data_IF_946604697693
#
_entry.id   IF_946604697693
#
_cell.length_a   1.000
_cell.length_b   1.000
_cell.length_c   1.000
_cell.angle_alpha   90.00
_cell.angle_beta   90.00
_cell.angle_gamma   90.00
#
_symmetry.space_group_name_H-M   'P 1'
#
loop_
_entity.id
_entity.type
_entity.pdbx_description
1 polymer ?
#
# COMPACT_ATOMS: atom_id res chain seq x y z
N UNK A 1 20.67 22.95 50.06
CA UNK A 1 20.22 21.95 50.65
C UNK A 1 18.60 21.32 50.03
N UNK A 2 18.34 20.40 49.38
CA UNK A 2 16.34 20.19 48.85
C UNK A 2 15.59 21.20 48.72
N UNK A 3 14.76 20.99 47.36
CA UNK A 3 14.42 19.75 47.11
C UNK A 3 14.23 20.04 45.71
N UNK A 4 14.60 19.29 44.17
CA UNK A 4 13.58 19.17 43.35
C UNK A 4 12.05 18.85 43.26
N UNK A 5 10.84 19.24 42.67
CA UNK A 5 9.24 18.76 42.73
C UNK A 5 9.37 18.14 41.06
N UNK A 6 9.28 17.34 41.23
CA UNK A 6 9.04 16.27 39.68
C UNK A 6 7.25 16.44 39.76
N UNK A 7 6.56 17.21 38.89
CA UNK A 7 5.09 17.22 38.42
C UNK A 7 5.08 16.11 37.58
N UNK A 8 4.86 14.69 37.78
CA UNK A 8 4.42 13.85 37.34
C UNK A 8 3.10 13.96 37.23
N UNK A 9 3.11 13.63 35.39
CA UNK A 9 1.74 14.03 34.93
C UNK A 9 0.87 12.31 34.81
N UNK A 10 -0.42 12.76 35.38
CA UNK A 10 -1.41 11.55 35.71
C UNK A 10 -1.53 10.50 34.34
N UNK A 11 -0.84 9.43 34.46
CA UNK A 11 -1.01 8.39 33.42
C UNK A 11 -2.17 7.58 34.09
N UNK A 12 -3.12 7.58 33.14
CA UNK A 12 -4.27 6.60 33.54
C UNK A 12 -3.78 5.55 33.69
N UNK A 13 -3.82 4.54 34.37
CA UNK A 13 -3.49 3.07 34.92
C UNK A 13 -3.84 2.59 33.82
N UNK A 14 -2.82 1.51 33.63
CA UNK A 14 -3.04 0.29 32.62
C UNK A 14 -4.20 -0.74 32.93
N UNK A 15 -5.36 -0.11 32.70
CA UNK A 15 -6.23 -1.29 32.36
C UNK A 15 -6.23 -2.48 31.29
N UNK A 16 -5.43 -3.43 31.87
CA UNK A 16 -5.87 -4.58 30.62
C UNK A 16 -6.24 -4.34 29.29
N UNK A 17 -5.61 -3.86 28.69
CA UNK A 17 -5.48 -3.94 27.27
C UNK A 17 -4.55 -5.02 27.05
N UNK A 18 -5.04 -6.22 27.02
CA UNK A 18 -4.50 -7.84 26.08
C UNK A 18 -4.32 -7.13 24.75
N UNK A 19 -2.77 -7.37 24.42
CA UNK A 19 -2.21 -6.75 23.24
C UNK A 19 -3.19 -6.90 21.89
N UNK A 20 -4.04 -5.95 21.69
CA UNK A 20 -4.99 -6.57 20.70
C UNK A 20 -4.01 -6.35 19.09
N UNK A 21 -3.94 -6.94 18.61
CA UNK A 21 -3.16 -7.02 17.08
C UNK A 21 -3.38 -6.22 16.29
N UNK A 22 -3.24 -5.04 15.53
CA UNK A 22 -4.16 -4.29 15.20
C UNK A 22 -4.75 -5.06 13.24
N UNK A 23 -6.13 -5.42 13.36
CA UNK A 23 -6.37 -6.02 12.29
C UNK A 23 -6.21 -4.64 11.49
N UNK A 24 -5.99 -5.21 10.16
CA UNK A 24 -5.93 -3.89 9.14
C UNK A 24 -7.37 -3.74 8.92
N UNK A 25 -8.50 -3.92 9.28
CA UNK A 25 -9.77 -3.63 9.49
C UNK A 25 -9.70 -1.76 10.34
N UNK A 26 -9.54 -2.17 10.99
CA UNK A 26 -8.98 -0.89 12.46
C UNK A 26 -8.29 0.13 11.77
N UNK A 27 -6.88 -0.62 11.29
CA UNK A 27 -5.91 0.73 10.39
C UNK A 27 -6.93 1.77 9.27
N UNK A 28 -7.73 1.04 8.67
CA UNK A 28 -8.09 1.54 7.82
C UNK A 28 -9.68 2.38 8.17
N UNK A 29 -10.43 1.67 9.00
CA UNK A 29 -11.40 2.83 10.18
C UNK A 29 -10.75 4.07 10.41
N UNK A 30 -9.54 3.39 10.97
CA UNK A 30 -8.67 5.12 11.55
C UNK A 30 -8.04 6.00 10.55
N UNK A 31 -7.67 5.34 9.00
CA UNK A 31 -7.24 6.13 8.47
C UNK A 31 -8.55 7.04 7.53
N UNK A 32 -9.64 6.69 7.40
CA UNK A 32 -10.86 7.02 6.97
C UNK A 32 -11.44 8.11 8.16
N UNK A 33 -11.63 7.88 9.40
CA UNK A 33 -11.54 8.57 10.42
C UNK A 33 -11.05 9.45 10.86
N UNK A 34 -9.53 10.25 10.28
CA UNK A 34 -8.29 11.23 10.83
C UNK A 34 -8.79 12.37 9.54
N UNK A 35 -10.80 12.38 8.88
CA UNK A 35 -10.75 13.43 8.59
C UNK A 35 -11.11 14.34 9.09
N UNK A 36 -11.17 14.18 10.72
CA UNK A 36 -12.42 15.34 11.47
C UNK A 36 -11.22 15.71 12.64
N UNK A 37 -10.12 15.49 12.73
CA UNK A 37 -9.58 15.97 14.34
C UNK A 37 -7.62 16.18 13.59
N UNK A 38 -7.51 17.03 13.19
CA UNK A 38 -6.26 17.96 13.24
C UNK A 38 -4.79 16.57 13.57
N UNK A 39 -4.47 15.75 12.13
CA UNK A 39 -3.51 15.47 11.98
C UNK A 39 -3.09 15.41 10.50
N UNK A 40 -2.37 15.88 9.65
CA UNK A 40 -1.63 16.25 8.57
C UNK A 40 -0.89 14.89 8.03
N UNK A 41 -1.84 14.10 6.85
CA UNK A 41 -1.26 12.93 6.04
C UNK A 41 -1.12 13.29 5.13
N UNK A 42 -0.11 12.92 4.20
CA UNK A 42 0.23 13.28 3.01
C UNK A 42 -0.57 12.43 2.17
N UNK A 43 -0.91 13.10 0.97
CA UNK A 43 -1.16 12.89 -0.30
C UNK A 43 -1.00 11.90 -1.28
N UNK A 44 -1.96 11.11 -0.61
CA UNK A 44 -1.98 9.27 -1.65
C UNK A 44 -3.24 9.70 -2.61
N UNK A 45 -3.36 9.85 -3.72
CA UNK A 45 -4.35 10.53 -4.57
C UNK A 45 -5.73 9.79 -4.12
N UNK A 46 -6.86 10.03 -3.95
CA UNK A 46 -7.62 10.22 -3.45
C UNK A 46 -8.91 9.06 -4.72
N UNK A 47 -8.01 9.55 -6.11
CA UNK A 47 -8.56 8.62 -7.24
C UNK A 47 -8.32 7.58 -7.50
N UNK A 48 -7.46 6.59 -6.65
CA UNK A 48 -7.48 5.33 -7.19
C UNK A 48 -8.76 4.65 -6.64
N UNK A 49 -8.76 3.31 -7.55
CA UNK A 49 -10.10 2.44 -7.07
C UNK A 49 -9.85 1.61 -5.76
N UNK A 50 -8.78 1.83 -5.17
CA UNK A 50 -8.01 0.87 -3.92
C UNK A 50 -8.90 1.81 -3.22
N UNK A 51 -8.72 3.27 -2.53
CA UNK A 51 -9.20 3.96 -1.36
C UNK A 51 -10.63 4.03 -1.45
N UNK A 52 -11.68 3.86 -2.77
CA UNK A 52 -12.70 3.39 -2.83
C UNK A 52 -13.42 2.51 -2.41
N UNK A 53 -12.53 0.66 -2.98
CA UNK A 53 -12.48 -0.61 -1.81
C UNK A 53 -12.56 -0.50 -0.41
N UNK A 54 -11.37 0.70 -0.20
CA UNK A 54 -11.19 0.74 1.27
C UNK A 54 -12.31 1.39 2.21
N UNK A 55 -12.93 1.86 1.44
CA UNK A 55 -13.85 2.79 2.51
C UNK A 55 -15.46 2.24 2.56
N UNK A 56 -15.07 1.28 1.92
CA UNK A 56 -16.93 0.74 1.48
C UNK A 56 -17.12 -0.65 1.97
N UNK A 57 -16.23 -1.32 2.57
CA UNK A 57 -16.08 -2.89 2.55
C UNK A 57 -15.56 -3.96 4.06
N UNK A 58 -16.10 -3.26 5.15
CA UNK A 58 -15.94 -4.21 6.16
C UNK A 58 -15.85 -5.27 6.20
N UNK A 59 -16.74 -6.35 5.38
CA UNK A 59 -16.80 -7.63 5.22
C UNK A 59 -14.99 -8.29 4.81
N UNK A 60 -14.64 -7.31 3.37
CA UNK A 60 -13.45 -7.98 3.13
C UNK A 60 -12.36 -7.93 3.97
N UNK A 61 -12.43 -6.80 4.87
CA UNK A 61 -11.40 -6.56 6.26
C UNK A 61 -11.34 -7.62 6.99
N UNK A 62 -12.72 -8.33 7.43
CA UNK A 62 -12.88 -9.38 8.41
C UNK A 62 -11.95 -10.45 7.56
N UNK A 63 -12.02 -10.94 6.35
CA UNK A 63 -11.74 -11.85 5.81
C UNK A 63 -10.26 -11.44 5.30
N UNK A 64 -9.79 -10.35 5.66
CA UNK A 64 -8.07 -9.88 5.71
C UNK A 64 -7.46 -10.48 6.26
N UNK A 65 -8.20 -11.28 7.45
CA UNK A 65 -7.50 -11.41 8.99
C UNK A 65 -7.03 -12.56 8.74
N UNK A 66 -8.10 -13.54 7.43
CA UNK A 66 -7.40 -14.92 7.45
C UNK A 66 -6.24 -14.99 6.62
N UNK A 67 -5.73 -13.93 5.69
CA UNK A 67 -4.81 -13.89 4.97
C UNK A 67 -3.70 -14.34 5.42
N UNK A 68 -2.89 -14.62 6.83
CA UNK A 68 -1.86 -15.47 7.56
C UNK A 68 -2.04 -16.78 7.01
N UNK A 69 -3.44 -17.16 6.59
CA UNK A 69 -3.58 -18.78 6.98
C UNK A 69 -2.26 -19.50 5.93
N UNK A 70 -2.09 -20.70 6.53
CA UNK A 70 -1.03 -21.06 5.97
C UNK A 70 -1.49 -22.08 4.15
N UNK A 71 -2.41 -22.38 4.52
CA UNK A 71 -3.28 -23.11 3.44
C UNK A 71 -4.06 -22.16 2.45
N UNK A 72 -3.75 -21.09 2.68
CA UNK A 72 -4.42 -19.72 1.70
C UNK A 72 -4.02 -20.03 0.04
N UNK A 73 -5.30 -19.79 -0.47
CA UNK A 73 -5.08 -19.94 -1.94
C UNK A 73 -5.81 -18.59 -2.49
N UNK A 74 -5.34 -18.55 -3.79
CA UNK A 74 -6.33 -17.20 -4.53
C UNK A 74 -7.40 -17.35 -4.58
N UNK A 75 -8.55 -16.03 -4.79
CA UNK A 75 -9.10 -16.36 -4.46
C UNK A 75 -10.14 -15.74 -6.48
N UNK A 76 -9.22 -14.78 -6.87
CA UNK A 76 -9.19 -14.28 -8.32
C UNK A 76 -8.26 -14.90 -9.18
N UNK A 77 -6.98 -14.29 -8.73
CA UNK A 77 -6.06 -14.47 -9.63
C UNK A 77 -5.64 -16.27 -9.65
N UNK A 78 -5.16 -16.30 -10.67
CA UNK A 78 -4.56 -17.92 -10.82
C UNK A 78 -3.02 -17.83 -9.81
N UNK A 79 -2.66 -19.19 -9.80
CA UNK A 79 -1.97 -19.57 -8.87
C UNK A 79 -0.26 -18.76 -9.11
N UNK A 80 -0.36 -18.63 -11.12
CA UNK A 80 1.02 -18.03 -11.34
C UNK A 80 0.66 -16.86 -11.76
N UNK A 81 -0.23 -16.02 -11.50
CA UNK A 81 -0.46 -14.53 -11.62
C UNK A 81 -0.43 -13.73 -10.06
N UNK A 82 -0.90 -14.70 -8.78
CA UNK A 82 -0.45 -14.48 -7.57
C UNK A 82 0.71 -14.55 -7.19
N UNK A 83 1.76 -15.83 -7.77
CA UNK A 83 3.39 -15.78 -7.50
C UNK A 83 3.98 -14.28 -8.31
N UNK A 84 3.75 -14.05 -9.10
CA UNK A 84 3.84 -13.12 -10.62
C UNK A 84 3.46 -11.70 -9.08
N UNK A 85 2.49 -11.42 -9.08
CA UNK A 85 2.15 -10.18 -7.81
C UNK A 85 3.42 -10.62 -6.87
N UNK A 86 3.33 -11.32 -6.13
CA UNK A 86 3.95 -11.50 -5.21
C UNK A 86 5.20 -11.29 -5.42
N UNK A 87 6.13 -11.52 -6.34
CA UNK A 87 7.34 -10.93 -6.95
C UNK A 87 7.33 -9.28 -7.51
N UNK A 88 6.56 -9.02 -8.07
CA UNK A 88 6.64 -7.65 -8.31
C UNK A 88 6.42 -7.12 -7.15
N UNK A 89 4.85 -7.31 -6.09
CA UNK A 89 5.25 -6.37 -5.05
C UNK A 89 6.18 -6.16 -4.27
N UNK A 90 7.01 -7.22 -4.17
CA UNK A 90 8.06 -7.58 -3.02
C UNK A 90 9.28 -6.01 -3.86
N UNK A 91 9.15 -6.28 -5.44
CA UNK A 91 10.74 -5.34 -6.05
C UNK A 91 9.90 -3.90 -5.86
N UNK A 92 8.54 -3.71 -5.79
CA UNK A 92 8.18 -1.84 -5.60
C UNK A 92 8.52 -1.69 -4.21
N UNK A 93 7.60 -2.37 -3.33
CA UNK A 93 7.63 -2.11 -1.76
C UNK A 93 8.11 -3.31 -1.52
N UNK A 94 9.35 -3.20 -0.58
CA UNK A 94 9.90 -4.20 0.50
C UNK A 94 9.07 -4.60 1.50
N UNK A 95 8.89 -5.74 1.81
CA UNK A 95 8.47 -6.88 3.29
C UNK A 95 6.97 -6.70 2.72
N UNK A 96 6.56 -6.25 1.20
CA UNK A 96 5.12 -6.46 1.05
C UNK A 96 4.60 -7.81 1.39
N UNK A 97 5.52 -8.67 1.05
CA UNK A 97 4.83 -10.28 1.51
C UNK A 97 4.79 -10.64 2.58
N UNK A 98 5.55 -10.26 4.05
CA UNK A 98 4.84 -9.89 5.43
C UNK A 98 3.85 -9.20 5.52
N UNK A 99 3.89 -8.02 4.56
CA UNK A 99 2.50 -7.29 4.92
C UNK A 99 1.50 -8.17 3.98
N UNK A 100 1.38 -9.50 3.35
CA UNK A 100 0.21 -9.87 2.87
C UNK A 100 -0.28 -9.08 1.27
N UNK A 101 0.80 -8.52 0.76
CA UNK A 101 0.01 -7.47 -0.14
C UNK A 101 -0.38 -8.29 -1.59
N UNK A 102 -0.04 -9.52 -1.52
CA UNK A 102 -0.71 -10.09 -3.04
C UNK A 102 -1.78 -10.48 -2.81
N UNK A 103 -2.11 -11.27 -1.62
CA UNK A 103 -3.19 -11.90 -1.01
C UNK A 103 -4.06 -11.06 -0.84
N UNK A 104 -3.94 -9.92 -0.24
CA UNK A 104 -4.83 -8.31 -0.12
C UNK A 104 -5.44 -8.07 -1.36
N UNK A 105 -4.46 -8.24 -2.59
CA UNK A 105 -5.06 -7.63 -3.46
C UNK A 105 -5.96 -8.69 -4.32
N UNK A 106 -5.81 -9.89 -4.15
CA UNK A 106 -6.38 -11.00 -4.56
C UNK A 106 -7.06 -11.02 -4.15
N UNK A 107 -7.85 -10.34 -2.78
CA UNK A 107 -9.25 -10.60 -2.32
C UNK A 107 -9.86 -9.16 -2.67
N UNK A 108 -9.52 -8.03 -2.25
CA UNK A 108 -9.82 -6.77 -3.34
C UNK A 108 -10.44 -6.79 -4.85
N UNK A 109 -9.68 -7.71 -5.41
CA UNK A 109 -10.15 -7.95 -6.54
C UNK A 109 -11.04 -8.96 -7.13
N UNK A 110 -11.43 -9.98 -5.83
CA UNK A 110 -12.31 -10.79 -6.04
C UNK A 110 -13.90 -10.15 -5.90
N UNK A 111 -13.98 -8.96 -5.42
CA UNK A 111 -15.40 -8.16 -4.87
C UNK A 111 -15.26 -7.06 -6.02
N UNK A 112 -14.13 -6.64 -6.53
CA UNK A 112 -14.20 -5.06 -7.57
C UNK A 112 -14.90 -5.38 -8.48
N UNK A 113 -15.30 -3.99 -9.39
CA UNK A 113 -15.72 -3.55 -10.66
C UNK A 113 -15.26 -4.49 -11.66
N UNK A 114 -15.69 -5.34 -12.39
CA UNK A 114 -15.23 -5.76 -13.95
C UNK A 114 -14.16 -5.02 -14.66
N UNK A 115 -14.22 -4.10 -14.67
CA UNK A 115 -13.62 -2.84 -15.49
C UNK A 115 -11.91 -2.97 -14.76
N UNK A 116 -12.06 -2.63 -13.36
CA UNK A 116 -10.78 -2.61 -12.45
C UNK A 116 -10.29 -3.82 -12.63
N UNK A 117 -10.78 -5.23 -12.41
CA UNK A 117 -10.21 -6.75 -12.28
C UNK A 117 -9.98 -7.05 -13.46
N UNK A 118 -10.39 -6.45 -14.97
CA UNK A 118 -9.76 -6.81 -16.20
C UNK A 118 -8.75 -5.94 -16.49
N UNK A 119 -8.46 -4.15 -15.97
CA UNK A 119 -7.34 -3.27 -16.18
C UNK A 119 -5.95 -4.20 -15.17
N UNK A 120 -6.34 -4.42 -13.73
CA UNK A 120 -5.45 -5.15 -13.30
C UNK A 120 -4.80 -5.91 -14.21
N UNK A 121 -5.65 -7.48 -14.52
CA UNK A 121 -5.09 -8.25 -14.70
C UNK A 121 -4.09 -8.21 -16.04
N UNK A 122 -4.68 -7.47 -16.97
CA UNK A 122 -3.93 -6.65 -18.44
C UNK A 122 -2.77 -6.14 -18.02
N UNK A 123 -2.45 -5.34 -17.18
CA UNK A 123 -1.75 -4.91 -16.61
C UNK A 123 -0.59 -5.95 -16.29
N UNK A 124 -0.75 -6.59 -15.25
CA UNK A 124 -0.06 -7.88 -14.95
C UNK A 124 0.64 -8.94 -16.11
N UNK A 125 -0.28 -8.58 -16.98
CA UNK A 125 0.10 -9.61 -18.37
C UNK A 125 0.67 -8.83 -19.21
N UNK A 126 0.64 -7.55 -19.27
CA UNK A 126 1.38 -6.83 -19.83
C UNK A 126 3.11 -6.73 -19.81
N UNK A 127 3.14 -6.44 -17.98
CA UNK A 127 4.17 -6.80 -17.44
C UNK A 127 5.16 -8.02 -17.70
N UNK A 128 4.42 -8.72 -17.72
CA UNK A 128 5.19 -10.55 -17.66
C UNK A 128 5.51 -10.79 -19.27
N UNK A 129 4.82 -10.13 -20.35
CA UNK A 129 5.22 -10.55 -21.58
C UNK A 129 6.34 -9.96 -22.14
N UNK A 130 6.25 -8.56 -21.35
CA UNK A 130 7.60 -7.68 -21.63
C UNK A 130 8.53 -8.19 -21.31
N UNK A 131 8.87 -8.46 -19.83
CA UNK A 131 9.69 -9.16 -19.35
C UNK A 131 10.24 -10.78 -20.06
N UNK A 132 9.31 -11.91 -20.65
CA UNK A 132 9.50 -12.76 -21.16
C UNK A 132 10.36 -12.05 -22.55
N UNK A 133 9.79 -10.93 -23.26
CA UNK A 133 10.42 -10.36 -24.81
C UNK A 133 12.01 -9.76 -24.07
N UNK A 134 11.95 -9.59 -23.23
CA UNK A 134 13.52 -8.74 -22.90
C UNK A 134 14.33 -10.30 -22.22
N UNK A 135 14.05 -11.11 -21.11
CA UNK A 135 15.22 -11.79 -21.00
C UNK A 135 14.62 -13.31 -21.29
N UNK A 136 13.93 -13.53 -21.62
CA UNK A 136 13.07 -15.26 -22.05
C UNK A 136 12.69 -15.64 -20.86
N UNK A 137 12.33 -15.04 -19.49
CA UNK A 137 12.12 -15.86 -18.41
C UNK A 137 10.76 -15.09 -17.73
N UNK A 138 10.37 -15.41 -16.70
CA UNK A 138 9.06 -15.12 -15.64
C UNK A 138 9.88 -13.62 -14.98
N UNK A 139 9.27 -12.76 -14.53
CA UNK A 139 9.78 -12.02 -13.69
C UNK A 139 10.29 -12.52 -12.48
N UNK A 140 9.39 -13.29 -11.79
CA UNK A 140 10.28 -14.38 -10.44
C UNK A 140 11.16 -14.95 -10.87
N UNK A 141 11.60 -15.32 -11.99
CA UNK A 141 12.84 -15.93 -12.37
C UNK A 141 14.42 -15.19 -12.94
N UNK A 142 13.65 -13.56 -12.68
CA UNK A 142 14.61 -12.56 -13.11
C UNK A 142 15.95 -12.52 -11.34
N UNK A 143 17.39 -12.48 -11.31
CA UNK A 143 18.09 -11.85 -10.75
C UNK A 143 17.54 -10.58 -9.87
N UNK A 144 17.89 -9.96 -8.84
CA UNK A 144 17.60 -8.54 -8.97
C UNK A 144 18.18 -7.76 -9.16
N UNK A 145 19.37 -7.57 -10.37
CA UNK A 145 19.83 -6.72 -10.75
C UNK A 145 18.92 -6.48 -12.01
N UNK A 146 18.38 -7.54 -12.56
CA UNK A 146 17.44 -7.94 -13.46
C UNK A 146 16.47 -7.51 -13.35
N UNK A 147 15.17 -7.72 -12.15
CA UNK A 147 14.10 -7.28 -11.55
C UNK A 147 14.39 -5.37 -11.87
N UNK A 148 15.48 -4.84 -11.00
CA UNK A 148 15.49 -3.34 -10.69
C UNK A 148 15.47 -2.73 -12.55
N UNK A 149 16.63 -3.13 -13.26
CA UNK A 149 16.66 -2.47 -14.75
C UNK A 149 15.40 -2.53 -15.35
N UNK A 150 14.39 -3.41 -15.18
CA UNK A 150 13.24 -4.04 -15.67
C UNK A 150 12.06 -2.94 -14.97
N UNK A 151 12.13 -3.11 -13.69
CA UNK A 151 10.99 -1.80 -13.00
C UNK A 151 11.69 -0.42 -13.04
N UNK A 152 13.09 -0.03 -13.34
CA UNK A 152 13.39 1.41 -13.61
C UNK A 152 12.84 1.97 -14.71
N UNK A 153 13.07 0.99 -15.94
CA UNK A 153 12.77 1.30 -17.27
C UNK A 153 10.81 1.25 -17.23
N UNK A 154 10.59 0.61 -16.70
CA UNK A 154 9.05 0.37 -16.62
C UNK A 154 8.42 1.49 -15.84
N UNK A 155 8.93 2.20 -14.83
CA UNK A 155 8.77 3.62 -14.01
C UNK A 155 9.04 4.61 -14.80
N UNK A 156 9.69 4.46 -15.60
CA UNK A 156 10.12 6.17 -16.66
C UNK A 156 9.38 6.49 -17.14
N UNK A 157 8.60 7.78 -17.04
CA UNK A 157 7.62 8.68 -17.45
C UNK A 157 8.36 8.47 -19.04
N UNK A 158 7.41 8.25 -20.09
CA UNK A 158 7.86 8.72 -21.46
C UNK A 158 8.24 10.17 -21.90
N UNK A 159 8.61 10.65 -22.85
CA UNK A 159 8.92 12.24 -23.50
C UNK A 159 8.36 11.47 -24.85
N UNK A 160 7.52 12.35 -25.41
CA UNK A 160 6.34 12.52 -26.44
C UNK A 160 7.42 12.68 -27.37
N UNK A 161 8.24 12.02 -28.52
CA UNK A 161 9.12 12.78 -29.59
C UNK A 161 8.10 13.36 -30.47
N UNK A 162 8.96 13.94 -31.26
CA UNK A 162 7.57 14.72 -32.46
C UNK A 162 7.36 14.06 -33.65
N UNK A 163 8.54 13.06 -34.00
CA UNK A 163 8.87 12.42 -35.48
C UNK A 163 8.43 10.97 -35.43
N UNK A 164 9.62 10.34 -35.42
CA UNK A 164 9.97 8.93 -35.54
C UNK A 164 10.12 7.58 -34.64
N UNK A 165 9.60 8.29 -33.48
CA UNK A 165 10.04 7.18 -31.92
C UNK A 165 8.34 7.21 -31.50
N UNK A 166 8.05 7.60 -32.17
CA UNK A 166 6.13 7.36 -32.00
C UNK A 166 5.55 5.76 -31.35
N UNK A 167 6.30 5.02 -32.24
CA UNK A 167 5.75 3.58 -31.99
C UNK A 167 6.54 3.30 -30.14
N UNK A 168 7.23 3.30 -30.39
CA UNK A 168 8.33 3.07 -29.25
C UNK A 168 8.22 3.69 -28.28
N UNK A 169 8.14 5.21 -27.92
CA UNK A 169 7.13 5.79 -27.21
C UNK A 169 5.73 5.76 -26.71
N UNK A 170 4.82 5.26 -27.54
CA UNK A 170 3.60 4.62 -27.32
C UNK A 170 3.71 3.06 -26.68
N UNK A 171 4.54 2.54 -26.73
CA UNK A 171 5.11 1.19 -25.90
C UNK A 171 5.58 1.46 -24.76
N UNK A 172 6.76 2.83 -24.49
CA UNK A 172 7.07 2.79 -23.27
C UNK A 172 6.04 3.52 -22.39
N UNK A 173 4.81 4.25 -23.30
CA UNK A 173 3.61 4.66 -22.17
C UNK A 173 2.76 4.42 -21.60
N UNK A 174 2.60 2.61 -23.07
CA UNK A 174 1.76 1.68 -22.47
C UNK A 174 2.33 0.53 -20.88
N UNK A 175 3.20 0.57 -21.19
CA UNK A 175 4.17 -0.12 -19.95
C UNK A 175 4.40 0.81 -18.73
N UNK A 176 4.91 2.10 -19.08
CA UNK A 176 4.55 2.90 -17.77
C UNK A 176 3.03 2.84 -17.22
N UNK A 177 2.00 3.03 -17.98
CA UNK A 177 0.85 3.09 -17.89
C UNK A 177 0.29 1.80 -16.87
N UNK A 178 0.82 0.49 -17.29
CA UNK A 178 0.43 -0.57 -16.94
C UNK A 178 1.21 -0.61 -15.44
N UNK A 179 2.50 -0.46 -15.27
CA UNK A 179 3.48 -0.26 -13.97
C UNK A 179 2.81 0.40 -12.65
N UNK A 180 2.35 2.00 -13.29
CA UNK A 180 1.70 3.00 -12.24
C UNK A 180 0.12 2.40 -11.62
N UNK A 181 0.01 1.28 -12.88
CA UNK A 181 -1.20 0.90 -12.02
C UNK A 181 -1.40 -0.22 -11.09
N UNK A 182 -0.33 -1.07 -11.31
CA UNK A 182 0.06 -1.92 -10.57
C UNK A 182 1.00 -1.58 -9.11
N UNK A 183 2.03 -0.34 -9.07
CA UNK A 183 2.57 0.29 -8.37
C UNK A 183 1.42 0.80 -6.92
N UNK A 184 0.37 1.34 -8.03
CA UNK A 184 -0.71 2.13 -6.85
C UNK A 184 -1.48 0.87 -6.30
N UNK A 185 -1.75 0.15 -6.70
CA UNK A 185 -2.18 -1.44 -5.64
C UNK A 185 -1.33 -1.94 -4.70
N UNK A 186 -0.02 -2.10 -5.09
CA UNK A 186 0.99 -2.50 -4.40
C UNK A 186 0.74 -1.59 -2.79
N UNK A 187 1.06 -0.06 -3.53
CA UNK A 187 1.22 1.34 -2.25
C UNK A 187 -0.38 1.47 -1.28
N UNK A 188 -1.46 1.14 -2.06
CA UNK A 188 -2.60 0.93 -1.42
C UNK A 188 -3.03 -0.14 -0.36
N UNK A 189 -2.62 -1.46 -0.97
CA UNK A 189 -2.66 -2.41 -0.07
C UNK A 189 -1.71 -2.48 0.84
N UNK A 190 -0.05 -1.92 0.63
CA UNK A 190 0.87 -1.81 1.86
C UNK A 190 0.49 -0.76 2.74
N UNK A 191 0.01 -0.48 2.66
CA UNK A 191 -0.03 1.22 3.56
C UNK A 191 -1.18 1.16 4.13
N UNK A 192 -2.45 0.01 3.85
CA UNK A 192 -3.39 -0.18 4.75
C UNK A 192 -3.02 -1.76 5.55
N UNK A 193 -2.05 -2.02 5.65
CA UNK A 193 -1.45 -3.31 6.69
C UNK A 193 -1.04 -2.31 7.53
N UNK A 194 -0.73 -3.08 8.84
CA UNK A 194 -0.30 -2.35 10.60
C UNK A 194 1.42 -2.55 10.02
N UNK A 195 1.95 -3.16 8.98
CA UNK A 195 3.31 -2.98 8.59
C UNK A 195 3.44 -1.74 7.92
N UNK A 196 2.96 -1.23 6.73
CA UNK A 196 3.01 -0.04 6.18
C UNK A 196 2.55 1.30 7.27
N UNK A 197 1.94 1.01 7.87
CA UNK A 197 0.91 1.92 8.63
C UNK A 197 2.67 2.45 9.64
N UNK A 198 2.78 1.40 10.29
CA UNK A 198 4.26 1.72 11.71
C UNK A 198 5.07 2.22 10.63
N UNK A 199 5.83 1.90 9.20
CA UNK A 199 6.90 3.05 8.79
C UNK A 199 6.07 4.32 8.53
N UNK A 200 4.97 4.79 8.50
CA UNK A 200 4.50 5.94 8.41
C UNK A 200 4.39 6.95 10.06
N UNK A 201 5.20 6.28 10.58
CA UNK A 201 5.26 7.12 12.21
C UNK A 201 4.26 6.15 12.91
N UNK A 202 3.32 5.80 12.57
CA UNK A 202 2.35 4.85 13.84
C UNK A 202 2.87 4.39 15.01
N UNK A 203 2.30 4.51 15.85
CA UNK A 203 3.26 4.06 16.87
C UNK A 203 2.42 3.06 17.95
N UNK A 204 1.58 2.92 17.79
CA UNK A 204 0.26 2.02 18.91
C UNK A 204 -0.78 2.82 18.89
N UNK A 205 -0.63 3.92 19.60
CA UNK A 205 -1.37 4.98 20.49
C UNK A 205 -1.99 6.36 19.88
N UNK A 206 -2.96 6.71 19.16
CA UNK A 206 -3.41 7.73 19.57
C UNK A 206 -4.43 7.92 20.27
N UNK A 207 -4.37 7.95 21.53
CA UNK A 207 -5.54 8.37 22.37
C UNK A 207 -4.97 9.48 23.24
N UNK A 208 -5.39 10.89 21.99
CA UNK A 208 -5.06 12.36 23.00
C UNK A 208 -6.52 12.36 23.19
N UNK A 209 -7.25 12.19 24.51
CA UNK A 209 -8.01 13.09 25.03
C UNK A 209 -8.28 14.72 24.65
N UNK A 210 -6.98 14.96 24.36
CA UNK A 210 -7.19 16.64 23.54
C UNK A 210 -6.14 16.71 23.06
N UNK A 211 -5.46 17.64 21.60
CA UNK A 211 -4.38 18.07 21.00
C UNK A 211 -3.61 18.65 22.16
N UNK A 212 -2.61 18.86 22.41
CA UNK A 212 -2.06 19.81 22.59
C UNK A 212 -1.86 21.18 21.65
N UNK A 213 -3.03 21.94 21.75
CA UNK A 213 -2.50 23.20 20.85
C UNK A 213 -1.34 24.03 21.56
N UNK A 214 -0.24 23.67 20.38
CA UNK A 214 0.78 24.80 20.57
C UNK A 214 0.32 25.73 21.34
N UNK A 215 0.55 26.39 22.51
CA UNK A 215 0.65 27.47 23.00
C UNK A 215 1.54 28.59 22.34
N UNK A 216 0.69 29.34 21.34
CA UNK A 216 1.48 30.53 21.10
C UNK A 216 1.34 31.60 22.11
N UNK A 217 2.79 31.97 22.34
CA UNK A 217 2.43 33.39 23.37
C UNK A 217 2.28 34.23 22.28
N UNK A 218 1.36 34.74 22.60
CA UNK A 218 0.66 35.90 22.92
C UNK A 218 1.42 37.53 23.23
N UNK A 219 2.36 37.74 22.56
CA UNK A 219 3.05 38.72 22.74
C UNK A 219 2.05 40.34 22.18
N UNK A 220 1.01 40.56 22.88
CA UNK A 220 0.83 41.50 22.96
C UNK A 220 1.21 42.71 23.88
N UNK A 221 1.78 43.94 23.54
CA UNK A 221 2.42 44.90 23.33
C UNK A 221 2.44 45.26 24.75
#
# INVERSE_FOLDING_TARGET
>A
MTRNNEQGLPVIQSGNAASSQLTRRKMVQRLLAGAGAGAAWPFVATSHPVYELLRNRDAVFADAEQLGAANWKPIFLSSQQAELLTAIAESIVPESTRAHVSRFIDLLLSVDKTENRRKFVQSLASLDAEVQKRFGKSFPALNEEQKNAFLTDASTKPEMPEDSGKAAAQKKSSLYAHFENLKAWVRGAYYSSEVGMRELGWTGDYVYEKFPGRAHAEDHH
#
